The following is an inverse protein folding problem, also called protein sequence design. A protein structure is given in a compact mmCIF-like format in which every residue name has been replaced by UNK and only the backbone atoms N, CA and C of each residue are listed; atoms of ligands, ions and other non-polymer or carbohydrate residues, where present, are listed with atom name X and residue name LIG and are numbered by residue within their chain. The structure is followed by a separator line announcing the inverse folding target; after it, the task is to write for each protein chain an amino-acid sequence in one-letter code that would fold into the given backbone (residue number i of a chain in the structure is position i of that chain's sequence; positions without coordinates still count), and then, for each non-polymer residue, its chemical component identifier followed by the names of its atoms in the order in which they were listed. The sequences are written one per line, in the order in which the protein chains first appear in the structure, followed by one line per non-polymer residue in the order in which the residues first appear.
data_IF_731779609141
#
_entry.id   IF_731779609141
#
_cell.length_a   1.000
_cell.length_b   1.000
_cell.length_c   1.000
_cell.angle_alpha   90.00
_cell.angle_beta   90.00
_cell.angle_gamma   90.00
#
_symmetry.space_group_name_H-M   'P 1'
#
loop_
_entity.id
_entity.type
_entity.pdbx_description
1 polymer ?
#
# COMPACT_ATOMS: atom_id res chain seq x y z
N UNK A 1 12.84 17.48 27.94
CA UNK A 1 11.97 18.18 26.60
C UNK A 1 13.15 17.72 25.11
N UNK A 2 14.51 17.37 25.83
CA UNK A 2 15.36 17.29 24.63
C UNK A 2 15.36 16.02 23.96
N UNK A 3 14.68 15.39 24.31
CA UNK A 3 14.81 13.74 23.45
C UNK A 3 13.95 13.72 22.27
N UNK A 4 12.92 14.47 21.63
CA UNK A 4 12.35 14.61 20.34
C UNK A 4 12.83 15.55 19.47
N UNK A 5 13.55 16.66 20.36
CA UNK A 5 14.83 17.38 19.23
C UNK A 5 16.06 16.76 19.23
N UNK A 6 17.03 15.81 19.61
CA UNK A 6 17.77 14.84 19.62
C UNK A 6 17.03 14.14 18.53
N UNK A 7 16.22 13.40 18.48
CA UNK A 7 15.43 12.40 17.33
C UNK A 7 15.36 13.38 16.16
N UNK A 8 14.68 14.60 15.89
CA UNK A 8 14.62 15.71 15.26
C UNK A 8 15.94 15.43 14.55
N UNK A 9 17.05 15.57 15.07
CA UNK A 9 18.39 16.27 14.48
C UNK A 9 18.68 14.93 13.59
N UNK A 10 18.42 14.05 14.16
CA UNK A 10 18.96 12.42 13.76
C UNK A 10 18.28 12.01 12.26
N UNK A 11 16.83 12.19 12.40
CA UNK A 11 16.03 12.09 11.00
C UNK A 11 16.97 13.55 10.17
N UNK A 12 17.03 14.26 10.40
CA UNK A 12 17.42 15.39 9.46
C UNK A 12 19.00 14.78 8.87
N UNK A 13 19.98 14.34 10.19
CA UNK A 13 21.21 13.90 9.42
C UNK A 13 21.07 12.51 8.29
N UNK A 14 20.11 11.49 8.56
CA UNK A 14 19.51 10.22 7.65
C UNK A 14 19.28 11.05 6.30
N UNK A 15 17.80 11.73 6.31
CA UNK A 15 17.20 12.51 5.47
C UNK A 15 18.40 13.59 4.54
N UNK A 16 18.92 13.99 4.93
CA UNK A 16 18.93 15.13 4.18
C UNK A 16 20.76 15.52 4.65
N UNK A 17 21.58 14.47 5.11
CA UNK A 17 22.70 15.01 5.63
C UNK A 17 23.37 15.73 6.46
N UNK A 18 22.18 16.02 7.65
CA UNK A 18 22.53 16.94 8.13
C UNK A 18 22.36 18.61 7.86
N UNK A 19 21.69 18.75 6.41
CA UNK A 19 21.25 19.99 6.06
C UNK A 19 19.75 20.18 6.49
N UNK A 20 19.81 20.78 7.31
CA UNK A 20 18.66 21.74 7.35
C UNK A 20 17.52 22.47 6.66
N UNK A 21 17.87 23.26 6.01
CA UNK A 21 17.67 23.77 4.70
C UNK A 21 16.63 22.76 4.12
N UNK A 22 17.68 21.86 3.69
CA UNK A 22 17.32 21.17 2.74
C UNK A 22 16.25 20.10 3.11
N UNK A 23 15.61 20.13 4.51
CA UNK A 23 15.03 19.50 5.13
C UNK A 23 13.85 19.82 5.29
N UNK A 24 13.78 21.49 5.63
CA UNK A 24 12.79 22.14 5.52
C UNK A 24 12.03 22.45 4.11
N UNK A 25 13.13 22.05 2.97
CA UNK A 25 12.48 22.65 1.44
C UNK A 25 12.01 20.67 1.40
N UNK A 26 12.40 19.88 1.81
CA UNK A 26 11.89 18.76 1.10
C UNK A 26 10.34 17.80 2.05
N UNK A 27 10.65 19.08 3.23
CA UNK A 27 9.48 18.34 3.77
C UNK A 27 8.50 20.09 3.48
N UNK A 28 8.94 21.02 3.27
CA UNK A 28 7.65 21.66 2.90
C UNK A 28 7.44 22.67 4.02
N UNK A 29 8.11 22.49 4.85
CA UNK A 29 8.09 23.58 6.22
C UNK A 29 8.91 24.55 6.06
N UNK A 30 8.71 25.52 6.51
CA UNK A 30 9.29 27.16 6.90
C UNK A 30 10.38 27.61 7.32
N UNK A 31 12.10 27.19 7.05
CA UNK A 31 13.06 27.47 7.75
C UNK A 31 13.07 27.30 8.85
N UNK A 32 12.21 28.80 9.55
CA UNK A 32 12.21 29.57 10.62
C UNK A 32 11.28 28.57 11.75
N UNK A 33 10.55 28.00 11.05
CA UNK A 33 9.02 27.23 12.05
C UNK A 33 10.19 26.16 12.34
N UNK A 34 11.44 25.03 11.37
CA UNK A 34 11.92 24.05 11.71
C UNK A 34 13.50 24.46 12.90
N UNK A 35 13.80 25.67 12.72
CA UNK A 35 14.92 25.83 13.43
C UNK A 35 14.17 26.48 15.30
N UNK A 36 12.90 26.79 15.11
CA UNK A 36 11.87 27.12 16.06
C UNK A 36 11.76 25.00 17.05
N UNK A 37 11.76 24.63 15.92
CA UNK A 37 11.77 22.71 16.97
C UNK A 37 12.94 22.58 17.44
N UNK A 38 14.20 23.34 16.43
CA UNK A 38 15.75 22.72 17.33
C UNK A 38 16.03 23.33 18.85
N UNK A 39 15.05 24.17 19.14
CA UNK A 39 15.20 24.98 20.33
C UNK A 39 14.65 24.65 21.65
N UNK A 40 13.27 24.67 21.39
CA UNK A 40 12.27 24.74 22.68
C UNK A 40 10.55 24.45 21.87
N UNK A 41 10.73 24.51 20.77
CA UNK A 41 9.31 23.99 20.33
C UNK A 41 8.73 22.74 20.37
N UNK A 42 7.67 22.41 20.74
CA UNK A 42 7.31 20.92 19.57
C UNK A 42 6.51 21.37 18.26
N UNK A 43 6.99 20.51 17.70
CA UNK A 43 6.10 20.23 15.91
C UNK A 43 4.60 20.29 16.30
N UNK A 44 3.92 21.03 15.61
CA UNK A 44 2.34 20.68 15.38
C UNK A 44 2.40 19.44 14.52
N UNK A 45 0.98 18.86 14.92
CA UNK A 45 0.06 17.95 14.28
C UNK A 45 0.70 17.98 12.80
N UNK A 46 0.35 18.98 12.23
CA UNK A 46 0.49 19.61 10.26
C UNK A 46 1.40 19.25 10.20
N UNK A 47 3.08 19.53 11.10
CA UNK A 47 4.38 19.74 10.54
C UNK A 47 4.90 17.91 10.70
N UNK A 48 4.09 17.23 11.79
CA UNK A 48 4.32 16.10 11.87
C UNK A 48 3.95 15.34 10.08
N UNK A 49 2.58 15.53 10.05
CA UNK A 49 2.07 14.98 8.77
C UNK A 49 3.13 15.37 7.81
N UNK A 50 3.19 16.62 7.51
CA UNK A 50 4.21 17.28 6.50
C UNK A 50 5.91 15.84 6.29
N UNK A 51 6.01 16.00 7.74
CA UNK A 51 7.62 15.09 7.48
C UNK A 51 7.15 13.46 7.29
N UNK A 52 6.67 13.09 7.94
CA UNK A 52 5.81 11.85 7.31
C UNK A 52 5.45 11.52 6.18
N UNK A 53 4.85 12.47 5.31
CA UNK A 53 4.54 12.71 3.71
C UNK A 53 6.36 12.58 3.06
N UNK A 54 6.72 13.81 3.19
CA UNK A 54 7.73 14.33 2.41
C UNK A 54 9.06 13.42 2.69
N UNK A 55 9.11 13.30 3.95
CA UNK A 55 10.32 12.46 4.37
C UNK A 55 10.34 11.02 5.05
N UNK A 56 9.64 10.99 4.67
CA UNK A 56 9.13 9.09 5.29
C UNK A 56 9.21 8.94 6.75
N UNK A 57 9.31 9.55 7.94
CA UNK A 57 9.71 9.82 8.94
C UNK A 57 8.13 9.10 9.57
N UNK A 58 8.78 8.48 10.38
CA UNK A 58 7.92 8.02 11.37
C UNK A 58 7.29 8.35 12.33
N UNK A 59 6.18 8.81 12.83
CA UNK A 59 6.10 10.28 13.97
C UNK A 59 6.01 9.45 14.70
N UNK A 60 5.56 8.06 15.28
CA UNK A 60 5.50 7.01 16.64
C UNK A 60 6.78 6.95 16.96
N UNK A 61 7.95 6.92 16.11
CA UNK A 61 9.33 6.90 16.30
C UNK A 61 9.28 8.28 16.84
N UNK A 62 9.77 9.20 16.45
CA UNK A 62 9.78 10.48 16.91
C UNK A 62 9.68 11.36 17.81
N UNK A 63 8.09 10.48 18.43
CA UNK A 63 7.39 11.08 19.28
C UNK A 63 7.82 10.37 20.99
N UNK A 64 7.88 9.53 20.56
CA UNK A 64 8.23 8.25 21.97
C UNK A 64 9.36 7.18 21.57
N UNK A 65 10.06 7.56 20.59
CA UNK A 65 11.78 6.54 20.95
C UNK A 65 11.18 5.09 20.39
N UNK A 66 9.73 4.59 19.55
CA UNK A 66 9.65 3.13 20.03
C UNK A 66 9.39 2.71 17.95
N UNK A 67 10.18 1.77 17.92
CA UNK A 67 9.85 1.56 16.24
C UNK A 67 10.73 1.83 15.51
N UNK A 68 10.81 1.68 14.54
CA UNK A 68 11.92 2.51 13.48
C UNK A 68 11.63 3.74 13.11
N UNK A 69 13.14 4.74 12.71
CA UNK A 69 12.63 5.69 12.33
C UNK A 69 11.78 6.44 11.29
N UNK A 70 12.04 5.44 10.04
CA UNK A 70 11.89 6.03 8.64
C UNK A 70 10.95 4.78 8.26
N UNK A 71 9.52 5.14 7.68
CA UNK A 71 8.51 4.53 7.12
C UNK A 71 9.01 3.92 5.95
N UNK A 72 9.77 2.63 6.02
CA UNK A 72 9.97 2.13 4.38
C UNK A 72 9.36 2.26 3.44
N UNK A 73 9.68 2.38 2.42
CA UNK A 73 9.72 2.82 0.96
C UNK A 73 8.57 1.99 0.65
N UNK A 74 8.73 0.60 1.18
CA UNK A 74 7.65 -0.32 0.90
C UNK A 74 6.26 0.01 1.41
N UNK A 75 6.26 0.94 2.74
CA UNK A 75 4.90 1.14 3.26
C UNK A 75 4.55 2.37 3.07
N UNK A 76 5.27 3.30 2.02
CA UNK A 76 5.14 4.71 2.00
C UNK A 76 4.35 4.95 -0.02
N UNK A 77 3.97 3.91 -0.82
CA UNK A 77 2.98 4.01 -1.96
C UNK A 77 1.68 4.00 -0.79
N UNK A 78 1.22 5.01 -0.66
CA UNK A 78 -0.35 5.49 -0.76
C UNK A 78 -1.04 5.26 -1.94
N UNK A 79 -0.47 4.34 -2.73
CA UNK A 79 -2.19 3.62 -2.66
C UNK A 79 -2.96 2.55 -1.62
N UNK A 80 -3.84 2.83 -1.75
CA UNK A 80 -4.47 2.16 -0.15
C UNK A 80 -3.89 1.01 -0.25
N UNK A 81 -3.56 0.03 0.39
CA UNK A 81 -3.57 -1.25 1.07
C UNK A 81 -4.62 -1.83 0.80
N UNK A 82 -6.11 -1.16 0.82
CA UNK A 82 -7.22 -1.95 0.09
C UNK A 82 -7.40 -1.71 -1.29
N UNK A 83 -6.40 -1.44 -2.24
CA UNK A 83 -6.52 -0.58 -3.72
C UNK A 83 -5.72 -2.55 -3.61
N UNK A 84 -5.44 -2.51 -3.36
CA UNK A 84 -4.30 -3.91 -3.98
C UNK A 84 -4.49 -5.14 -2.54
N UNK A 85 -5.71 -5.69 -1.78
CA UNK A 85 -6.36 -6.59 -1.43
C UNK A 85 -7.12 -7.63 -2.67
N UNK A 86 -5.71 -7.82 -2.81
CA UNK A 86 -6.54 -9.01 -3.98
C UNK A 86 -7.33 -10.27 -3.16
N UNK A 87 -8.41 -10.38 -2.95
CA UNK A 87 -9.03 -11.29 -2.54
C UNK A 87 -8.06 -12.59 -2.88
N UNK A 88 -7.64 -13.33 -2.01
CA UNK A 88 -6.49 -14.37 -2.34
C UNK A 88 -7.74 -15.51 -2.09
N UNK A 89 -9.13 -15.06 -1.40
CA UNK A 89 -9.54 -16.41 -1.39
C UNK A 89 -10.51 -16.69 -2.78
N UNK A 90 -10.85 -15.38 -2.93
CA UNK A 90 -11.70 -15.54 -4.65
C UNK A 90 -10.60 -16.01 -5.70
N UNK A 91 -9.46 -15.44 -5.62
CA UNK A 91 -8.29 -16.29 -6.69
C UNK A 91 -8.18 -17.20 -6.46
N UNK A 92 -7.34 -18.31 -5.37
CA UNK A 92 -7.57 -19.29 -5.26
C UNK A 92 -8.50 -20.27 -5.89
N UNK A 93 -10.02 -19.57 -5.17
CA UNK A 93 -11.14 -20.05 -5.84
C UNK A 93 -11.55 -20.68 -6.98
N UNK A 94 -11.34 -19.06 -7.95
CA UNK A 94 -11.10 -19.40 -9.57
C UNK A 94 -10.02 -20.31 -10.10
N UNK A 95 -8.61 -20.18 -9.53
CA UNK A 95 -7.86 -21.10 -10.18
C UNK A 95 -8.09 -22.36 -10.03
N UNK A 96 -8.64 -22.70 -9.07
CA UNK A 96 -8.32 -24.09 -8.43
C UNK A 96 -9.52 -24.70 -9.47
N UNK A 97 -10.68 -23.86 -9.41
CA UNK A 97 -11.79 -24.66 -10.48
C UNK A 97 -11.24 -24.41 -11.55
N UNK A 98 -10.61 -23.84 -12.47
CA UNK A 98 -10.29 -23.60 -14.02
C UNK A 98 -9.19 -24.65 -14.34
N UNK A 99 -8.26 -25.19 -12.89
CA UNK A 99 -7.68 -26.40 -13.55
C UNK A 99 -8.71 -27.78 -13.41
N UNK A 100 -9.13 -27.54 -12.21
CA UNK A 100 -9.96 -28.93 -12.23
C UNK A 100 -11.05 -29.36 -12.96
N UNK A 101 -11.51 -28.02 -13.75
CA UNK A 101 -12.61 -28.04 -14.93
C UNK A 101 -11.00 -28.19 -16.26
N UNK A 102 -10.26 -27.98 -16.40
CA UNK A 102 -9.45 -27.92 -18.00
C UNK A 102 -9.26 -29.66 -17.81
N UNK A 103 -8.91 -30.36 -16.38
CA UNK A 103 -7.87 -31.21 -16.20
C UNK A 103 -9.36 -32.14 -16.63
N UNK A 104 -10.39 -31.87 -15.78
CA UNK A 104 -11.65 -32.67 -16.24
C UNK A 104 -12.54 -33.21 -17.30
N UNK A 105 -12.43 -31.71 -18.45
CA UNK A 105 -12.60 -32.14 -19.60
C UNK A 105 -11.62 -32.21 -20.47
N UNK A 106 -10.19 -33.03 -20.53
CA UNK A 106 -9.32 -33.07 -20.64
C UNK A 106 -8.92 -31.66 -21.92
N UNK A 107 -8.60 -30.66 -21.27
CA UNK A 107 -9.02 -29.35 -22.33
C UNK A 107 -7.34 -28.49 -22.01
N UNK A 108 -6.54 -28.10 -22.96
CA UNK A 108 -5.32 -27.57 -22.81
C UNK A 108 -6.06 -25.87 -23.35
N UNK A 109 -5.30 -25.14 -22.29
CA UNK A 109 -5.71 -23.55 -21.99
C UNK A 109 -4.07 -22.95 -22.47
N UNK A 110 -4.04 -22.13 -23.28
CA UNK A 110 -2.41 -21.76 -23.48
C UNK A 110 -2.12 -20.65 -22.04
N UNK A 111 -1.43 -20.48 -22.04
CA UNK A 111 -0.88 -20.01 -20.09
C UNK A 111 -1.06 -18.39 -20.32
N UNK A 112 -1.42 -17.58 -21.12
CA UNK A 112 -1.56 -16.59 -21.70
C UNK A 112 -3.28 -16.41 -21.89
N UNK A 113 -3.94 -16.78 -22.35
CA UNK A 113 -5.21 -17.45 -22.25
C UNK A 113 -6.10 -17.17 -20.92
N UNK A 114 -5.41 -18.29 -20.48
CA UNK A 114 -5.59 -19.00 -19.15
C UNK A 114 -5.20 -17.80 -18.15
N UNK A 115 -4.09 -16.70 -17.71
CA UNK A 115 -3.88 -15.39 -17.40
C UNK A 115 -5.17 -14.46 -17.38
N UNK A 116 -5.72 -14.36 -18.97
CA UNK A 116 -6.52 -13.49 -19.24
C UNK A 116 -7.74 -13.62 -18.87
N UNK A 117 -8.33 -15.12 -18.66
CA UNK A 117 -9.45 -15.63 -17.89
C UNK A 117 -9.88 -15.22 -17.19
N UNK A 118 -8.64 -15.84 -15.82
CA UNK A 118 -8.14 -15.94 -14.23
C UNK A 118 -8.45 -14.29 -14.02
N UNK A 119 -8.15 -13.09 -15.04
CA UNK A 119 -8.10 -11.90 -14.47
C UNK A 119 -9.85 -10.90 -14.93
N UNK A 120 -9.87 -11.25 -15.87
CA UNK A 120 -11.57 -11.43 -16.43
C UNK A 120 -12.54 -11.71 -14.78
N UNK A 121 -12.23 -13.53 -14.58
CA UNK A 121 -13.02 -13.72 -13.70
C UNK A 121 -13.07 -12.64 -12.77
N UNK A 122 -11.51 -13.05 -11.79
CA UNK A 122 -11.46 -12.26 -10.79
C UNK A 122 -12.35 -10.93 -10.77
N UNK A 123 -12.40 -10.05 -11.66
CA UNK A 123 -12.59 -8.57 -11.79
C UNK A 123 -14.40 -8.98 -11.62
N UNK A 124 -14.54 -9.87 -12.53
CA UNK A 124 -16.24 -9.81 -12.41
C UNK A 124 -16.76 -10.49 -11.23
N UNK A 125 -16.09 -11.16 -9.80
CA UNK A 125 -16.18 -10.86 -8.93
C UNK A 125 -16.00 -10.18 -8.05
N UNK A 126 -14.93 -9.52 -8.26
CA UNK A 126 -14.42 -8.70 -7.06
C UNK A 126 -15.47 -7.09 -7.33
N UNK A 127 -15.98 -6.64 -8.58
CA UNK A 127 -16.64 -5.21 -8.77
C UNK A 127 -18.36 -5.48 -7.91
N UNK A 128 -18.19 -4.86 -6.90
CA UNK A 128 -18.99 -4.30 -6.29
C UNK A 128 -20.45 -4.40 -7.33
N UNK A 129 -21.65 -4.83 -6.93
CA UNK A 129 -22.83 -4.19 -7.05
C UNK A 129 -23.46 -3.72 -5.86
N UNK A 130 -24.41 -2.81 -6.28
CA UNK A 130 -25.15 -1.78 -5.49
C UNK A 130 -25.59 -2.50 -3.54
N UNK A 131 -25.62 -4.07 -3.27
CA UNK A 131 -25.34 -4.73 -2.03
C UNK A 131 -24.87 -4.86 -1.58
N UNK A 132 -23.37 -4.23 -1.98
CA UNK A 132 -22.10 -4.43 -0.73
C UNK A 132 -21.27 -5.49 -0.52
N UNK A 133 -21.78 -6.89 -1.05
CA UNK A 133 -21.05 -7.95 -1.10
C UNK A 133 -21.21 -8.84 -2.77
N UNK A 134 -19.32 -8.89 -2.46
CA UNK A 134 -19.41 -9.70 -4.29
C UNK A 134 -19.80 -10.72 -4.47
N UNK A 135 -19.74 -11.09 -5.37
CA UNK A 135 -20.10 -12.23 -6.11
C UNK A 135 -19.93 -13.55 -5.16
N UNK A 136 -20.77 -14.39 -5.39
CA UNK A 136 -20.07 -16.12 -4.58
C UNK A 136 -19.57 -16.51 -6.26
N UNK A 137 -18.26 -17.11 -6.16
CA UNK A 137 -17.74 -18.27 -7.50
C UNK A 137 -19.02 -18.96 -7.83
N UNK A 138 -19.95 -19.22 -9.03
CA UNK A 138 -20.45 -19.93 -9.30
C UNK A 138 -19.99 -20.90 -10.24
N UNK A 139 -20.51 -22.15 -10.50
CA UNK A 139 -20.30 -22.96 -11.19
C UNK A 139 -20.93 -23.02 -12.61
N UNK A 140 -22.00 -22.41 -12.45
CA UNK A 140 -23.03 -22.06 -13.60
C UNK A 140 -22.06 -20.94 -14.61
N UNK A 141 -21.83 -19.98 -13.91
CA UNK A 141 -21.36 -18.87 -14.39
C UNK A 141 -19.82 -19.19 -15.26
N UNK A 142 -19.14 -19.71 -14.49
CA UNK A 142 -18.31 -19.64 -15.00
C UNK A 142 -17.81 -20.95 -16.18
N UNK A 143 -18.54 -22.09 -16.12
CA UNK A 143 -18.79 -23.10 -17.09
C UNK A 143 -19.09 -22.45 -18.46
N UNK A 144 -20.22 -21.17 -18.53
CA UNK A 144 -20.27 -20.65 -19.54
C UNK A 144 -19.91 -19.63 -19.86
N UNK A 145 -18.39 -19.15 -19.59
CA UNK A 145 -17.27 -18.53 -20.10
C UNK A 145 -16.25 -19.48 -20.48
N UNK A 146 -15.91 -20.52 -19.81
CA UNK A 146 -15.17 -21.48 -20.44
C UNK A 146 -15.24 -22.33 -21.69
N UNK A 147 -16.34 -22.23 -21.51
CA UNK A 147 -17.02 -23.02 -23.29
C UNK A 147 -16.19 -21.68 -24.33
N UNK A 148 -16.59 -20.24 -23.93
CA UNK A 148 -16.28 -19.73 -24.73
C UNK A 148 -14.50 -19.56 -25.46
N UNK A 149 -13.91 -20.06 -24.69
CA UNK A 149 -12.07 -19.65 -24.55
C UNK A 149 -11.44 -20.21 -25.41
N UNK A 150 -12.03 -21.84 -24.56
CA UNK A 150 -11.37 -23.43 -24.89
C UNK A 150 -11.70 -23.59 -26.26
#
# INVERSE_FOLDING_TARGET
MDMIVSRLRTVVGVVCNGNAREFARKTGIPYSTLQGYFHKRLPKAEYLALMAENAGVNITWLLTGIGEMLLDESATSGKNKDDLQMDLEVLHRIIKWVEEWLDREDKFLPPDKKARFIALAYEYFTTPRESGDGRDVNDSDMNKWLRLVV
#
